data_IF_841513374182
#
_entry.id   IF_841513374182
#
_cell.length_a   1.000
_cell.length_b   1.000
_cell.length_c   1.000
_cell.angle_alpha   90.00
_cell.angle_beta   90.00
_cell.angle_gamma   90.00
#
_symmetry.space_group_name_H-M   'P 1'
#
loop_
_entity.id
_entity.type
_entity.pdbx_description
1 polymer ?
#
# COMPACT_ATOMS: atom_id res chain seq x y z
N UNK A 1 -27.75 74.42 -10.97
CA UNK A 1 -28.34 73.39 -9.84
C UNK A 1 -28.12 72.11 -10.05
N UNK A 2 -27.70 71.52 -9.55
CA UNK A 2 -27.48 70.30 -9.73
C UNK A 2 -26.80 69.58 -9.61
N UNK A 3 -26.63 68.77 -9.52
CA UNK A 3 -26.29 67.73 -9.25
C UNK A 3 -25.47 66.93 -9.71
N UNK A 4 -25.07 66.26 -9.00
CA UNK A 4 -24.91 65.09 -8.57
C UNK A 4 -24.88 63.90 -8.65
N UNK A 5 -24.02 62.77 -8.71
CA UNK A 5 -24.05 62.07 -8.81
C UNK A 5 -23.37 61.29 -8.06
N UNK A 6 -23.06 60.41 -7.77
CA UNK A 6 -22.99 59.33 -7.39
C UNK A 6 -22.45 58.11 -7.88
N UNK A 7 -21.31 57.99 -6.94
CA UNK A 7 -20.63 56.85 -7.98
C UNK A 7 -20.99 55.59 -7.05
N UNK A 8 -21.07 54.95 -6.65
CA UNK A 8 -21.13 53.73 -6.34
C UNK A 8 -20.05 52.87 -6.94
N UNK A 9 -19.45 52.62 -6.17
CA UNK A 9 -18.11 51.68 -6.46
C UNK A 9 -18.78 50.34 -5.72
N UNK A 10 -19.22 49.82 -6.09
CA UNK A 10 -19.13 48.43 -5.65
C UNK A 10 -17.78 47.62 -5.75
N UNK A 11 -17.27 47.66 -4.79
CA UNK A 11 -16.08 47.07 -4.94
C UNK A 11 -16.40 45.30 -4.94
N UNK A 12 -16.14 44.80 -5.54
CA UNK A 12 -16.43 43.44 -5.16
C UNK A 12 -15.14 42.72 -4.88
N UNK A 13 -15.32 42.13 -4.16
CA UNK A 13 -14.59 41.80 -3.42
C UNK A 13 -14.81 40.27 -3.45
N UNK A 14 -14.05 39.79 -4.42
CA UNK A 14 -13.95 38.53 -4.19
C UNK A 14 -13.51 37.61 -4.72
N UNK A 15 -12.45 38.06 -4.33
CA UNK A 15 -11.00 37.19 -4.66
C UNK A 15 -10.86 36.12 -3.79
N UNK A 16 -10.99 36.31 -2.52
CA UNK A 16 -10.12 35.54 -1.60
C UNK A 16 -10.25 34.35 -1.24
N UNK A 17 -11.53 33.79 -1.72
CA UNK A 17 -12.26 32.65 -1.35
C UNK A 17 -11.18 31.46 -2.41
N UNK A 18 -11.10 31.51 -2.91
CA UNK A 18 -11.01 30.65 -3.90
C UNK A 18 -9.83 29.85 -3.66
N UNK A 19 -8.68 30.80 -3.41
CA UNK A 19 -7.23 30.65 -2.85
C UNK A 19 -7.22 29.59 -1.65
N UNK A 20 -7.56 29.64 -1.30
CA UNK A 20 -7.89 29.31 0.16
C UNK A 20 -8.09 27.63 -0.17
N UNK A 21 -9.27 27.44 -0.81
CA UNK A 21 -9.16 26.10 -1.12
C UNK A 21 -8.33 25.22 -2.15
N UNK A 22 -7.53 25.99 -2.67
CA UNK A 22 -6.53 25.20 -3.22
C UNK A 22 -5.47 24.84 -2.74
N UNK A 23 -5.33 25.37 -1.94
CA UNK A 23 -4.08 25.35 -1.10
C UNK A 23 -4.24 23.95 0.08
N UNK A 24 -5.23 24.69 0.54
CA UNK A 24 -5.68 23.43 1.51
C UNK A 24 -6.16 22.02 1.48
N UNK A 25 -6.43 21.75 0.57
CA UNK A 25 -6.79 20.41 0.18
C UNK A 25 -5.93 19.33 -0.17
N UNK A 26 -5.17 20.41 -1.26
CA UNK A 26 -4.37 19.69 -1.64
C UNK A 26 -3.04 19.40 -0.57
N UNK A 27 -2.75 20.11 0.07
CA UNK A 27 -1.47 19.84 0.64
C UNK A 27 -1.75 19.06 1.76
N UNK A 28 -2.83 18.88 2.41
CA UNK A 28 -3.35 17.90 3.40
C UNK A 28 -3.27 16.92 2.77
N UNK A 29 -3.59 16.18 1.93
CA UNK A 29 -3.55 15.08 1.40
C UNK A 29 -2.46 14.63 1.18
N UNK A 30 -1.23 15.31 1.30
CA UNK A 30 -0.39 14.58 0.59
C UNK A 30 0.54 14.14 2.22
N UNK A 31 0.48 14.65 2.92
CA UNK A 31 0.57 14.25 4.40
C UNK A 31 -0.12 13.14 4.97
N UNK A 32 -0.95 13.57 4.94
CA UNK A 32 -1.77 12.71 5.76
C UNK A 32 -1.74 11.08 5.96
N UNK A 33 -1.02 10.76 4.94
CA UNK A 33 -1.11 9.14 4.68
C UNK A 33 0.01 8.70 4.85
N UNK A 34 0.07 8.33 6.02
CA UNK A 34 1.43 7.61 6.49
C UNK A 34 0.45 6.21 7.03
N UNK A 35 1.08 5.57 5.78
CA UNK A 35 0.66 3.64 6.11
C UNK A 35 1.37 3.36 6.92
N UNK A 36 0.61 2.57 8.49
CA UNK A 36 0.64 2.16 9.52
C UNK A 36 2.47 0.86 9.32
N UNK A 37 3.68 0.72 9.77
CA UNK A 37 4.45 -0.32 9.37
C UNK A 37 3.86 -1.30 10.72
N UNK A 38 4.13 -2.31 10.18
CA UNK A 38 3.76 -3.36 10.62
C UNK A 38 4.80 -4.52 10.90
N UNK A 39 5.55 -4.28 12.17
CA UNK A 39 7.00 -5.06 12.15
C UNK A 39 6.44 -6.65 12.24
N UNK A 40 7.55 -7.17 11.15
CA UNK A 40 7.16 -8.80 11.67
C UNK A 40 8.41 -9.43 12.18
N UNK A 41 8.22 -10.34 12.90
CA UNK A 41 9.28 -10.89 13.81
C UNK A 41 9.86 -12.77 12.71
N UNK A 42 10.60 -13.24 13.41
CA UNK A 42 10.71 -13.84 12.43
C UNK A 42 10.16 -15.49 12.32
N UNK A 43 9.28 -15.35 13.37
CA UNK A 43 8.00 -16.30 13.30
C UNK A 43 7.22 -16.18 12.28
N UNK A 44 7.06 -14.51 12.10
CA UNK A 44 5.94 -14.30 11.15
C UNK A 44 6.32 -14.24 9.73
N UNK A 45 7.57 -14.57 9.68
CA UNK A 45 8.01 -14.46 8.37
C UNK A 45 8.78 -15.90 8.20
N UNK A 46 8.30 -16.61 9.33
CA UNK A 46 8.36 -17.91 8.65
C UNK A 46 7.08 -18.68 8.07
N UNK A 47 6.44 -18.14 9.17
CA UNK A 47 4.63 -18.37 8.18
C UNK A 47 4.49 -17.72 7.12
N UNK A 48 5.03 -16.63 6.68
CA UNK A 48 4.41 -15.98 5.99
C UNK A 48 5.79 -16.79 4.70
N UNK A 49 6.33 -16.96 4.58
CA UNK A 49 7.23 -18.10 4.06
C UNK A 49 6.83 -19.27 3.32
N UNK A 50 6.49 -19.97 4.13
CA UNK A 50 5.49 -21.47 4.21
C UNK A 50 4.57 -21.12 3.21
N UNK A 51 3.36 -19.87 3.90
CA UNK A 51 2.46 -19.66 3.14
C UNK A 51 2.99 -18.82 1.12
N UNK A 52 3.64 -18.45 1.05
CA UNK A 52 4.57 -17.95 -0.11
C UNK A 52 4.61 -19.42 -1.06
N UNK A 53 5.05 -20.64 -0.61
CA UNK A 53 5.74 -21.36 -1.26
C UNK A 53 4.20 -22.50 -1.18
N UNK A 54 3.16 -22.18 -0.32
CA UNK A 54 1.36 -22.99 -0.86
C UNK A 54 0.78 -21.90 -1.72
N UNK A 55 0.68 -20.94 -1.75
CA UNK A 55 0.16 -19.83 -2.32
C UNK A 55 0.79 -19.84 -3.93
N UNK A 56 2.22 -20.35 -4.46
CA UNK A 56 2.74 -20.77 -5.17
C UNK A 56 2.08 -21.84 -6.02
N UNK A 57 1.32 -22.26 -5.43
CA UNK A 57 0.96 -23.28 -6.33
C UNK A 57 -0.48 -23.50 -6.48
N UNK A 58 -1.29 -22.34 -5.39
CA UNK A 58 -2.68 -22.31 -6.04
C UNK A 58 -3.06 -21.36 -7.22
N UNK A 59 -4.17 -21.26 -7.38
CA UNK A 59 -4.25 -20.44 -8.92
C UNK A 59 -3.85 -19.02 -8.77
N UNK A 60 -3.65 -18.77 -9.36
CA UNK A 60 -2.84 -16.65 -9.65
C UNK A 60 -4.09 -16.15 -9.44
N UNK A 61 -3.83 -14.97 -8.36
CA UNK A 61 -4.99 -14.54 -7.94
C UNK A 61 -6.09 -15.23 -6.53
N UNK A 62 -5.77 -16.11 -6.37
CA UNK A 62 -6.28 -16.53 -5.25
C UNK A 62 -5.33 -16.59 -3.80
N UNK A 63 -5.95 -15.98 -2.88
CA UNK A 63 -5.29 -15.58 -1.77
C UNK A 63 -5.52 -16.81 -1.07
N UNK A 64 -4.12 -16.99 -0.20
CA UNK A 64 -3.84 -18.10 1.12
C UNK A 64 -3.69 -17.27 2.43
N UNK A 65 -4.34 -17.63 3.38
CA UNK A 65 -4.34 -17.11 4.22
C UNK A 65 -3.19 -17.61 5.36
N UNK A 66 -3.12 -16.99 6.06
CA UNK A 66 -1.56 -16.95 7.20
C UNK A 66 -2.01 -16.29 8.56
N UNK A 67 -1.54 -17.12 9.94
CA UNK A 67 -2.22 -16.82 11.00
C UNK A 67 -0.58 -17.14 11.69
N UNK A 68 -0.63 -16.26 12.43
CA UNK A 68 0.48 -16.63 13.55
C UNK A 68 -0.04 -16.51 15.31
N UNK A 69 -0.14 -17.61 15.73
CA UNK A 69 -0.84 -17.28 17.08
C UNK A 69 0.01 -16.58 18.22
N UNK A 70 1.15 -16.92 17.66
CA UNK A 70 2.19 -16.65 18.76
C UNK A 70 2.50 -14.56 18.92
N UNK A 71 2.30 -14.26 17.95
CA UNK A 71 1.74 -12.42 17.75
C UNK A 71 0.51 -12.07 17.35
N UNK A 72 -0.48 -12.69 17.41
CA UNK A 72 -2.11 -12.48 16.94
C UNK A 72 -2.10 -11.58 15.44
N UNK A 73 -0.99 -12.09 14.77
CA UNK A 73 -1.03 -11.12 13.27
C UNK A 73 -1.67 -12.53 12.06
N UNK A 74 -2.12 -11.68 11.70
CA UNK A 74 -2.56 -12.37 10.08
C UNK A 74 -2.75 -12.09 9.34
N UNK A 75 -3.26 -12.25 7.97
CA UNK A 75 -3.14 -12.21 6.79
C UNK A 75 -3.45 -12.99 5.58
N UNK A 76 -2.66 -12.72 4.11
CA UNK A 76 -2.66 -13.46 3.13
C UNK A 76 -1.84 -13.00 2.36
N UNK A 77 -1.31 -14.14 1.45
CA UNK A 77 -0.71 -14.14 0.41
C UNK A 77 -1.17 -14.64 -0.63
N UNK A 78 -1.14 -13.59 -2.00
CA UNK A 78 -1.70 -13.79 -3.39
C UNK A 78 -0.67 -13.80 -4.10
N UNK A 79 -0.61 -14.87 -4.65
CA UNK A 79 0.18 -14.36 -6.29
C UNK A 79 -0.38 -13.97 -7.37
N UNK A 80 -0.20 -12.90 -8.09
CA UNK A 80 -0.30 -11.83 -8.94
C UNK A 80 0.09 -12.21 -9.63
N UNK A 81 1.11 -12.50 -10.40
CA UNK A 81 1.53 -12.91 -11.77
C UNK A 81 2.84 -13.58 -11.44
N UNK A 82 2.95 -14.97 -12.89
CA UNK A 82 4.14 -15.63 -12.78
C UNK A 82 4.82 -15.47 -14.47
N UNK A 83 5.79 -15.31 -14.29
CA UNK A 83 6.62 -15.35 -15.38
C UNK A 83 8.33 -15.63 -15.69
N UNK A 84 8.31 -16.12 -16.37
CA UNK A 84 10.15 -15.79 -16.56
C UNK A 84 10.92 -14.39 -17.08
N UNK A 85 12.30 -14.33 -16.57
CA UNK A 85 12.64 -13.30 -16.37
C UNK A 85 13.74 -13.56 -18.35
N UNK A 86 14.48 -12.30 -18.57
CA UNK A 86 15.32 -12.86 -19.22
C UNK A 86 16.41 -13.66 -19.37
N UNK A 87 17.08 -14.28 -18.39
CA UNK A 87 18.15 -15.15 -18.08
C UNK A 87 17.13 -16.37 -17.97
N UNK A 88 15.96 -16.77 -18.06
CA UNK A 88 15.74 -17.68 -17.78
C UNK A 88 15.01 -18.32 -16.71
N UNK A 89 15.07 -17.27 -15.53
CA UNK A 89 14.61 -17.50 -14.47
C UNK A 89 13.19 -17.17 -13.83
N UNK A 90 12.43 -18.44 -13.01
CA UNK A 90 10.99 -18.34 -12.91
C UNK A 90 10.48 -18.19 -11.85
N UNK A 91 10.18 -16.44 -11.98
CA UNK A 91 9.51 -15.22 -10.71
C UNK A 91 8.33 -15.38 -10.52
N UNK A 92 7.84 -14.48 -9.82
CA UNK A 92 6.10 -14.16 -9.37
C UNK A 92 6.44 -12.84 -8.67
N UNK A 93 5.45 -11.95 -8.68
CA UNK A 93 4.79 -11.61 -7.72
C UNK A 93 3.64 -11.38 -7.11
N UNK A 94 4.12 -11.17 -5.88
CA UNK A 94 3.08 -11.06 -4.58
C UNK A 94 2.40 -10.34 -4.34
N UNK A 95 1.49 -10.24 -3.50
CA UNK A 95 0.68 -9.46 -2.85
C UNK A 95 0.15 -9.72 -1.19
N UNK A 96 1.54 -9.41 -0.17
CA UNK A 96 0.85 -9.68 1.38
C UNK A 96 0.33 -8.60 1.88
N UNK A 97 -0.66 -8.94 3.18
CA UNK A 97 -1.32 -8.23 3.47
C UNK A 97 -0.94 -8.98 5.14
N UNK A 98 -0.79 -8.11 6.12
CA UNK A 98 -0.58 -8.51 7.50
C UNK A 98 -1.59 -7.75 8.17
N UNK A 99 -2.43 -8.09 9.08
CA UNK A 99 -3.23 -7.42 10.05
C UNK A 99 -2.89 -7.64 11.31
N UNK A 100 -3.15 -6.49 12.25
CA UNK A 100 -3.12 -6.38 14.05
C UNK A 100 -4.21 -6.37 14.30
N UNK A 101 -4.29 -6.22 15.65
CA UNK A 101 -5.65 -5.70 16.29
C UNK A 101 -5.89 -3.63 15.91
N UNK A 102 -4.75 -3.38 15.28
CA UNK A 102 -4.87 -2.14 15.05
C UNK A 102 -4.29 -1.49 14.19
N UNK A 103 -3.74 -1.89 13.48
CA UNK A 103 -3.50 -1.98 11.50
C UNK A 103 -3.44 -2.97 10.94
N UNK A 104 -3.57 -2.51 9.62
CA UNK A 104 -3.34 -3.59 8.83
C UNK A 104 -2.50 -2.86 7.39
N UNK A 105 -1.61 -3.37 7.30
CA UNK A 105 -0.63 -3.10 6.06
C UNK A 105 -0.16 -4.28 4.49
N UNK A 106 0.39 -3.35 3.92
CA UNK A 106 0.62 -4.41 2.69
C UNK A 106 1.73 -4.52 2.04
N UNK A 107 2.08 -5.07 1.08
CA UNK A 107 3.59 -5.15 0.76
C UNK A 107 3.24 -5.91 -0.85
N UNK A 108 3.78 -5.34 -2.11
CA UNK A 108 3.93 -5.78 -3.26
C UNK A 108 5.60 -6.43 -3.60
N UNK A 109 5.46 -7.63 -3.47
CA UNK A 109 6.77 -8.13 -3.89
C UNK A 109 7.05 -9.31 -5.01
N UNK A 110 8.52 -9.46 -5.02
CA UNK A 110 8.69 -10.59 -5.79
C UNK A 110 9.61 -11.79 -5.28
N UNK A 111 9.20 -12.83 -5.43
CA UNK A 111 10.12 -14.02 -5.42
C UNK A 111 10.46 -14.89 -6.58
N UNK A 112 11.83 -15.69 -6.96
CA UNK A 112 11.93 -16.05 -7.68
C UNK A 112 12.04 -17.18 -7.57
N UNK A 113 12.20 -18.52 -8.27
CA UNK A 113 12.15 -19.82 -7.73
C UNK A 113 14.08 -20.19 -8.01
N UNK A 114 14.38 -20.88 -6.65
CA UNK A 114 15.47 -21.36 -6.21
C UNK A 114 15.55 -22.29 -6.27
N UNK A 115 16.29 -23.82 -6.52
CA UNK A 115 16.51 -24.98 -5.92
C UNK A 115 15.12 -25.24 -5.32
N UNK A 116 14.19 -25.10 -6.22
CA UNK A 116 12.96 -25.63 -6.45
C UNK A 116 12.05 -24.94 -4.95
N UNK A 117 12.56 -24.04 -4.70
CA UNK A 117 11.81 -23.06 -3.40
C UNK A 117 11.79 -21.57 -3.74
N UNK A 118 10.42 -20.90 -3.66
CA UNK A 118 10.44 -19.46 -3.76
C UNK A 118 10.99 -18.68 -2.61
N UNK A 119 12.13 -17.79 -3.24
CA UNK A 119 12.67 -16.67 -2.21
C UNK A 119 12.50 -15.54 -2.98
N UNK A 120 11.59 -14.56 -1.62
CA UNK A 120 11.48 -13.02 -2.03
C UNK A 120 13.00 -12.06 -1.94
N UNK A 121 12.60 -11.68 -2.90
CA UNK A 121 13.61 -10.80 -3.28
C UNK A 121 13.62 -9.43 -2.05
N UNK A 122 14.47 -9.35 -1.06
CA UNK A 122 14.64 -8.45 -0.25
C UNK A 122 13.71 -9.16 1.02
N UNK A 123 13.34 -10.14 1.32
CA UNK A 123 12.23 -10.65 1.98
C UNK A 123 11.26 -9.56 2.44
N UNK A 124 10.55 -10.07 3.46
CA UNK A 124 9.11 -9.36 3.90
C UNK A 124 9.23 -8.41 4.69
N UNK A 125 8.83 -7.07 4.01
CA UNK A 125 8.88 -5.52 5.04
C UNK A 125 7.09 -5.53 4.40
N UNK A 126 6.71 -4.59 5.79
CA UNK A 126 5.75 -3.99 6.09
C UNK A 126 5.38 -2.35 6.32
N UNK A 127 5.03 -1.97 5.31
CA UNK A 127 4.77 -0.20 5.80
C UNK A 127 5.98 0.20 6.01
N UNK A 128 7.06 -0.24 5.19
CA UNK A 128 8.07 0.92 5.11
C UNK A 128 7.99 2.43 4.77
#
# INVERSE_FOLDING_TARGET
MKKLLLAAAAGLVLAGCATDQTKGPATTAAEAVAVPAIALDDSDKAIIDATLQTASKAMVGKPVAWTNPATGKNGAVTIIRQGYTRDGKLCQEFHLVANTSAARAQQVGKACRSNGKWTPEGGFTLGS
#
